data_IF_874971855842
#
_entry.id   IF_874971855842
#
_cell.length_a   1.000
_cell.length_b   1.000
_cell.length_c   1.000
_cell.angle_alpha   90.00
_cell.angle_beta   90.00
_cell.angle_gamma   90.00
#
_symmetry.space_group_name_H-M   'P 1'
#
loop_
_entity.id
_entity.type
_entity.pdbx_description
1 polymer ?
#
# COMPACT_ATOMS: atom_id res chain seq x y z
N UNK A 1 -10.45 8.73 -13.36
CA UNK A 1 -8.83 8.45 -13.55
C UNK A 1 -8.13 9.76 -12.78
N UNK A 2 -7.24 8.73 -11.98
CA UNK A 2 -6.71 10.04 -10.70
C UNK A 2 -5.61 10.76 -11.59
N UNK A 3 -4.94 10.48 -12.57
CA UNK A 3 -4.13 11.42 -13.01
C UNK A 3 -4.83 11.95 -14.44
N UNK A 4 -4.58 12.96 -14.79
CA UNK A 4 -4.83 12.80 -16.75
C UNK A 4 -3.59 12.31 -17.54
N UNK A 5 -4.18 12.08 -18.90
CA UNK A 5 -3.47 11.67 -19.90
C UNK A 5 -1.70 12.17 -19.86
N UNK A 6 -1.80 13.21 -20.24
CA UNK A 6 -0.60 13.94 -20.06
C UNK A 6 0.37 13.60 -18.54
N UNK A 7 -0.10 13.60 -17.73
CA UNK A 7 0.50 13.39 -16.04
C UNK A 7 1.05 11.63 -16.26
N UNK A 8 -0.20 11.12 -17.00
CA UNK A 8 0.52 9.51 -16.38
C UNK A 8 1.59 9.18 -17.85
N UNK A 9 1.67 10.14 -18.90
CA UNK A 9 2.57 9.66 -20.31
C UNK A 9 4.24 10.31 -19.78
N UNK A 10 3.97 11.48 -19.44
CA UNK A 10 5.31 12.05 -18.52
C UNK A 10 5.31 10.69 -17.05
N UNK A 11 4.43 10.47 -15.90
CA UNK A 11 4.55 9.63 -15.12
C UNK A 11 5.53 8.28 -15.28
N UNK A 12 5.00 7.67 -17.10
CA UNK A 12 5.49 6.27 -17.06
C UNK A 12 6.88 6.87 -17.92
N UNK A 13 7.01 7.91 -18.80
CA UNK A 13 8.60 8.31 -19.60
C UNK A 13 9.24 8.69 -18.56
N UNK A 14 9.32 8.57 -17.54
CA UNK A 14 10.39 9.27 -16.23
C UNK A 14 10.38 9.19 -15.18
N UNK A 15 9.44 7.71 -14.79
CA UNK A 15 9.21 6.80 -13.58
C UNK A 15 10.71 6.61 -12.88
N UNK A 16 11.46 6.28 -13.45
CA UNK A 16 13.16 6.24 -12.58
C UNK A 16 13.25 7.93 -12.08
N UNK A 17 13.46 8.55 -12.99
CA UNK A 17 13.67 9.90 -12.76
C UNK A 17 12.52 10.43 -11.17
N UNK A 18 11.71 10.42 -11.44
CA UNK A 18 10.83 10.91 -10.68
C UNK A 18 11.13 10.01 -9.08
N UNK A 19 10.96 8.47 -9.14
CA UNK A 19 11.61 7.48 -7.81
C UNK A 19 12.87 8.03 -7.40
N UNK A 20 13.83 8.61 -8.32
CA UNK A 20 14.92 9.06 -7.85
C UNK A 20 15.13 10.60 -7.03
N UNK A 21 14.13 11.44 -7.46
CA UNK A 21 13.99 12.68 -7.02
C UNK A 21 13.41 12.77 -6.15
N UNK A 22 12.21 11.61 -5.66
CA UNK A 22 11.67 11.30 -4.40
C UNK A 22 12.70 10.41 -3.50
N UNK A 23 13.98 9.90 -3.78
CA UNK A 23 14.76 9.12 -3.06
C UNK A 23 14.78 8.32 -2.24
N UNK A 24 13.57 7.58 -3.26
CA UNK A 24 13.12 6.20 -2.77
C UNK A 24 13.51 5.12 -3.49
N UNK A 25 14.36 5.24 -5.05
CA UNK A 25 14.20 4.46 -5.86
C UNK A 25 13.64 3.42 -6.00
N UNK A 26 14.35 1.90 -5.36
CA UNK A 26 13.39 0.77 -5.50
C UNK A 26 13.15 0.39 -4.29
N UNK A 27 13.69 1.13 -3.37
CA UNK A 27 13.10 0.93 -1.39
C UNK A 27 11.73 1.33 -1.24
N UNK A 28 10.57 1.44 -1.42
CA UNK A 28 9.41 1.90 -1.05
C UNK A 28 8.82 1.28 0.15
N UNK A 29 8.49 3.00 1.10
CA UNK A 29 7.43 2.62 1.94
C UNK A 29 6.49 3.59 1.72
N UNK A 30 5.23 3.16 2.62
CA UNK A 30 4.04 3.63 2.91
C UNK A 30 4.00 5.19 2.40
N UNK A 31 4.66 5.84 3.12
CA UNK A 31 4.94 7.53 3.04
C UNK A 31 5.83 8.00 1.76
N UNK A 32 6.22 6.87 1.31
CA UNK A 32 7.30 7.52 -0.17
C UNK A 32 5.97 7.58 -0.67
N UNK A 33 5.10 6.69 -1.13
CA UNK A 33 4.15 6.99 -1.93
C UNK A 33 2.98 8.07 -1.29
N UNK A 34 2.77 8.81 -0.50
CA UNK A 34 2.00 9.65 -0.24
C UNK A 34 3.07 10.73 -0.65
N UNK A 35 4.28 11.07 -0.67
CA UNK A 35 4.88 12.50 -1.48
C UNK A 35 4.59 12.10 -2.73
N UNK A 36 4.92 10.80 -3.15
CA UNK A 36 4.23 11.05 -4.72
C UNK A 36 3.15 11.29 -5.24
N UNK A 37 1.68 10.80 -4.26
CA UNK A 37 0.50 11.08 -4.55
C UNK A 37 0.63 12.80 -4.49
N UNK A 38 1.52 13.21 -3.45
CA UNK A 38 1.09 15.01 -3.57
C UNK A 38 2.07 15.59 -4.75
N UNK A 39 3.07 15.24 -5.24
CA UNK A 39 3.65 15.01 -6.41
C UNK A 39 2.54 15.67 -7.43
N UNK A 40 1.71 14.85 -7.61
CA UNK A 40 0.34 14.48 -8.57
C UNK A 40 -0.82 15.59 -8.08
N UNK A 41 -0.34 16.01 -6.97
CA UNK A 41 -1.93 16.93 -6.49
C UNK A 41 -3.06 16.24 -6.01
N UNK A 42 -2.58 15.08 -5.86
CA UNK A 42 -3.81 14.06 -5.37
C UNK A 42 -3.94 13.64 -3.86
N UNK A 43 -5.04 14.53 -4.05
CA UNK A 43 -5.65 14.53 -1.83
C UNK A 43 -5.24 12.73 -1.16
N UNK A 44 -5.10 12.97 -0.40
CA UNK A 44 -4.70 11.79 0.40
C UNK A 44 -4.66 11.72 1.90
N UNK A 45 -4.67 10.56 2.66
CA UNK A 45 -4.44 10.96 3.98
C UNK A 45 -3.63 9.19 4.06
N UNK A 46 -2.88 9.03 4.81
CA UNK A 46 -2.34 7.15 5.04
C UNK A 46 -2.96 7.56 6.87
N UNK A 47 -2.92 6.27 7.45
CA UNK A 47 -2.91 5.73 8.02
C UNK A 47 -1.99 4.53 8.70
N UNK A 48 -1.76 4.48 9.83
CA UNK A 48 -0.37 3.50 10.28
C UNK A 48 -0.43 3.32 11.50
N UNK A 49 -0.01 2.34 12.64
CA UNK A 49 0.08 2.24 13.95
C UNK A 49 1.51 2.78 14.07
N UNK A 50 2.39 2.91 13.46
CA UNK A 50 3.78 2.87 13.54
C UNK A 50 4.04 4.26 12.76
N UNK A 51 4.93 5.40 13.20
CA UNK A 51 5.35 6.37 12.37
C UNK A 51 6.86 6.48 12.02
N UNK A 52 7.72 5.36 11.53
CA UNK A 52 8.49 5.57 11.65
C UNK A 52 9.38 4.16 10.84
N UNK A 53 10.46 3.22 10.97
CA UNK A 53 10.54 2.29 10.78
C UNK A 53 10.92 1.32 11.65
N UNK A 54 9.84 0.47 11.84
CA UNK A 54 9.78 -0.61 12.94
C UNK A 54 11.16 -1.69 12.96
N UNK A 55 11.38 -1.78 14.16
CA UNK A 55 13.21 -2.30 14.37
C UNK A 55 12.86 -3.69 14.94
N UNK A 56 11.50 -4.11 15.51
CA UNK A 56 11.33 -5.37 15.24
C UNK A 56 11.71 -6.37 14.11
N UNK A 57 11.03 -5.88 12.81
CA UNK A 57 11.45 -6.88 11.57
C UNK A 57 12.99 -6.79 11.13
N UNK A 58 14.04 -6.02 12.38
CA UNK A 58 15.82 -6.78 11.82
C UNK A 58 16.15 -7.95 12.11
N UNK A 59 15.01 -8.78 12.97
CA UNK A 59 15.41 -10.00 13.07
C UNK A 59 15.34 -11.12 11.62
N UNK A 60 15.44 -10.15 10.79
CA UNK A 60 14.96 -11.41 9.05
C UNK A 60 15.89 -10.87 8.64
N UNK A 61 17.03 -10.72 8.97
CA UNK A 61 17.87 -10.71 8.13
C UNK A 61 18.39 -10.43 7.20
N UNK A 62 18.17 -9.74 6.23
CA UNK A 62 18.10 -8.94 4.93
C UNK A 62 18.59 -7.47 5.29
N UNK A 63 18.51 -6.59 6.40
CA UNK A 63 19.04 -5.62 6.66
C UNK A 63 19.95 -4.85 6.66
N UNK A 64 20.80 -5.40 7.25
CA UNK A 64 21.59 -4.84 7.82
C UNK A 64 22.78 -3.59 7.28
N UNK A 65 22.20 -3.48 5.97
CA UNK A 65 22.96 -2.39 5.42
C UNK A 65 22.08 -1.08 4.78
N UNK A 66 21.26 -1.38 3.89
CA UNK A 66 20.11 -0.63 3.40
C UNK A 66 19.18 0.43 4.40
N UNK A 67 19.64 -0.29 5.36
CA UNK A 67 18.10 0.18 6.29
C UNK A 67 18.71 1.15 7.08
N UNK A 68 19.68 1.27 7.44
CA UNK A 68 20.09 2.91 7.74
C UNK A 68 19.91 3.97 7.06
N UNK A 69 20.00 3.70 5.50
CA UNK A 69 19.41 4.97 4.65
C UNK A 69 18.37 5.37 4.71
N UNK A 70 17.18 4.11 4.44
CA UNK A 70 16.14 4.18 4.28
C UNK A 70 15.25 4.61 6.08
N UNK A 71 16.09 4.52 7.01
CA UNK A 71 15.44 4.74 8.07
C UNK A 71 15.62 6.44 8.54
N UNK A 72 16.86 7.24 8.38
CA UNK A 72 16.66 8.50 8.36
C UNK A 72 16.16 9.20 6.87
N UNK A 73 15.99 9.08 6.12
CA UNK A 73 14.97 8.96 4.95
C UNK A 73 13.01 8.99 5.82
N UNK A 74 12.79 7.74 5.86
CA UNK A 74 11.45 7.54 6.43
C UNK A 74 11.15 8.64 7.69
N UNK A 75 11.91 8.60 8.66
CA UNK A 75 11.87 9.58 9.98
C UNK A 75 11.84 10.69 9.64
N UNK A 76 12.74 11.19 8.59
CA UNK A 76 12.89 12.83 7.94
C UNK A 76 11.01 13.04 7.39
N UNK A 77 11.16 12.20 6.43
CA UNK A 77 9.50 12.09 5.95
C UNK A 77 8.38 11.96 6.91
N UNK A 78 8.63 11.07 7.73
CA UNK A 78 6.96 11.39 8.64
C UNK A 78 7.20 13.03 9.37
N UNK A 79 8.86 13.13 10.03
CA UNK A 79 8.50 14.45 10.83
C UNK A 79 8.16 15.79 9.63
N UNK A 80 8.34 15.81 8.75
CA UNK A 80 8.44 16.88 7.79
C UNK A 80 6.58 16.89 6.96
N UNK A 81 6.29 15.62 7.21
CA UNK A 81 4.81 15.22 6.41
C UNK A 81 3.55 16.81 6.42
N UNK A 82 3.45 17.13 7.51
CA UNK A 82 2.34 18.02 7.99
C UNK A 82 2.66 19.21 7.51
N UNK A 83 4.08 19.65 7.73
CA UNK A 83 4.25 20.88 7.06
C UNK A 83 4.85 21.20 5.59
N UNK A 84 5.28 19.59 5.06
CA UNK A 84 5.34 19.26 3.34
C UNK A 84 3.49 18.95 2.91
N UNK A 85 2.71 18.96 3.21
CA UNK A 85 1.30 18.96 3.20
C UNK A 85 0.62 17.26 3.07
N UNK A 86 1.59 16.81 3.64
CA UNK A 86 1.09 15.55 3.96
C UNK A 86 0.61 14.74 4.87
N UNK A 87 -0.51 14.15 4.74
CA UNK A 87 -1.12 14.24 6.15
C UNK A 87 -0.75 12.09 6.78
N UNK A 88 -0.43 12.24 7.33
CA UNK A 88 0.13 10.62 8.41
C UNK A 88 -0.52 10.96 9.51
N UNK A 89 -1.61 9.69 9.78
CA UNK A 89 -2.31 9.56 11.19
C UNK A 89 -2.33 8.17 11.84
N UNK A 90 -1.28 8.11 12.94
CA UNK A 90 -0.85 7.07 13.67
C UNK A 90 -1.99 6.52 14.32
N UNK A 91 -2.70 5.67 13.88
CA UNK A 91 -4.27 5.06 14.11
C UNK A 91 -4.29 3.87 13.09
N UNK A 92 -4.65 2.84 14.03
CA UNK A 92 -5.57 1.21 12.75
C UNK A 92 -6.57 1.70 11.92
N UNK A 93 -7.27 1.80 11.21
CA UNK A 93 -8.26 1.73 10.65
C UNK A 93 -9.54 0.88 10.32
N UNK A 94 -10.25 0.71 10.94
CA UNK A 94 -11.45 -0.54 10.95
C UNK A 94 -11.82 -0.91 9.68
N UNK A 95 -13.02 -2.08 9.85
CA UNK A 95 -13.05 -2.24 8.53
C UNK A 95 -14.17 -1.12 7.65
N UNK A 96 -15.29 -1.05 8.96
CA UNK A 96 -15.97 -0.35 9.00
C UNK A 96 -15.65 0.78 7.67
N UNK A 97 -14.64 1.84 8.46
CA UNK A 97 -14.53 2.56 7.86
C UNK A 97 -13.60 2.69 6.49
N UNK A 98 -12.59 1.88 6.57
CA UNK A 98 -12.66 1.16 5.26
C UNK A 98 -13.29 1.76 3.94
N UNK A 99 -14.70 0.51 4.30
CA UNK A 99 -15.85 0.42 3.41
C UNK A 99 -16.72 1.48 3.14
N UNK A 100 -16.79 2.29 4.56
CA UNK A 100 -17.74 3.65 4.12
C UNK A 100 -16.72 4.42 3.19
N UNK A 101 -15.13 4.68 3.35
CA UNK A 101 -14.38 5.53 2.55
C UNK A 101 -14.45 4.79 0.94
N UNK A 102 -14.46 3.43 0.49
CA UNK A 102 -14.72 2.93 -0.69
C UNK A 102 -15.91 3.25 -0.89
N UNK A 103 -17.24 3.33 -0.50
CA UNK A 103 -18.19 3.40 -0.85
C UNK A 103 -18.47 5.51 -1.38
N UNK A 104 -18.21 6.18 -0.64
CA UNK A 104 -18.36 7.57 -0.45
C UNK A 104 -16.94 8.45 -0.64
N UNK A 105 -15.88 8.39 -0.91
CA UNK A 105 -15.10 8.87 -0.58
C UNK A 105 -13.41 8.85 -1.90
N UNK A 106 -13.60 7.27 -2.04
CA UNK A 106 -12.39 7.15 -2.90
C UNK A 106 -12.18 5.55 -2.68
N UNK A 107 -10.89 5.45 -3.79
CA UNK A 107 -10.01 4.19 -3.26
C UNK A 107 -9.04 3.94 -2.60
N UNK A 108 -8.94 3.05 -1.85
CA UNK A 108 -7.39 3.11 -1.16
C UNK A 108 -6.04 1.78 -1.44
N UNK A 109 -5.02 2.39 -0.93
CA UNK A 109 -3.76 1.66 -1.25
C UNK A 109 -3.66 1.18 0.03
N UNK A 110 -3.70 -0.31 -0.04
CA UNK A 110 -3.21 -1.00 1.27
C UNK A 110 -2.11 -2.39 1.45
N UNK A 111 -0.96 -1.42 2.15
CA UNK A 111 -0.50 -2.74 2.55
C UNK A 111 -0.61 -4.02 2.88
N UNK A 112 -0.02 -5.39 2.88
CA UNK A 112 -0.81 -6.71 2.51
C UNK A 112 0.48 -7.62 2.73
N UNK A 113 0.50 -8.68 3.77
CA UNK A 113 1.05 -9.83 3.45
C UNK A 113 0.37 -10.55 2.22
N UNK A 114 1.25 -10.44 1.16
CA UNK A 114 0.82 -10.85 -0.17
C UNK A 114 0.60 -12.89 0.51
N UNK A 115 0.89 -13.30 0.78
CA UNK A 115 0.51 -14.83 1.35
C UNK A 115 -0.51 -15.35 2.15
N UNK A 116 -1.26 -13.93 2.83
CA UNK A 116 -2.23 -14.54 3.29
C UNK A 116 -3.37 -13.23 2.51
N UNK A 117 -3.13 -12.58 1.21
CA UNK A 117 -3.92 -12.16 0.32
C UNK A 117 -4.73 -13.28 -0.98
N UNK A 118 -6.01 -13.52 -0.83
CA UNK A 118 -5.78 -14.87 -1.99
C UNK A 118 -7.31 -13.99 -3.09
N UNK A 119 -7.01 -14.29 -3.96
CA UNK A 119 -8.13 -13.44 -4.89
C UNK A 119 -9.23 -14.58 -5.41
N UNK A 120 -10.77 -14.57 -5.63
CA UNK A 120 -11.86 -15.44 -5.60
C UNK A 120 -11.60 -15.24 -7.15
N UNK A 121 -11.53 -14.51 -7.77
CA UNK A 121 -11.85 -14.35 -9.59
C UNK A 121 -10.58 -14.56 -10.29
N UNK A 122 -9.18 -15.08 -9.79
CA UNK A 122 -7.94 -15.23 -10.16
C UNK A 122 -8.12 -16.79 -10.05
N UNK A 123 -8.32 -17.53 -11.36
CA UNK A 123 -8.43 -19.35 -10.76
C UNK A 123 -6.96 -19.86 -10.85
N UNK A 124 -5.63 -19.39 -11.22
CA UNK A 124 -4.37 -19.33 -10.63
C UNK A 124 -4.25 -19.71 -9.00
N UNK A 125 -4.65 -18.64 -8.46
CA UNK A 125 -4.60 -17.91 -7.00
C UNK A 125 -4.75 -19.35 -6.01
N UNK A 126 -5.67 -20.17 -5.99
CA UNK A 126 -5.93 -21.22 -4.80
C UNK A 126 -4.53 -22.04 -4.44
N UNK A 127 -3.93 -22.78 -5.99
CA UNK A 127 -3.20 -24.20 -5.81
C UNK A 127 -1.57 -22.92 -5.34
N UNK A 128 -1.20 -21.81 -6.15
CA UNK A 128 -0.76 -20.94 -5.47
C UNK A 128 -0.29 -20.51 -4.45
N UNK A 129 -1.64 -20.37 -3.88
CA UNK A 129 -2.02 -19.49 -2.37
C UNK A 129 -1.84 -20.54 -1.35
N UNK A 130 -2.23 -21.60 -1.56
CA UNK A 130 -1.92 -23.24 -0.66
C UNK A 130 -0.67 -24.11 -0.85
N UNK A 131 -0.26 -23.78 -2.17
CA UNK A 131 1.67 -24.07 -2.13
C UNK A 131 2.19 -22.96 -1.52
N UNK A 132 2.17 -22.17 -1.72
CA UNK A 132 2.64 -20.86 -0.63
C UNK A 132 2.65 -21.15 0.53
N UNK A 133 1.68 -21.01 1.45
CA UNK A 133 1.11 -21.30 2.32
C UNK A 133 1.80 -22.60 3.46
N UNK A 134 1.99 -23.82 2.51
CA UNK A 134 2.17 -25.09 2.91
C UNK A 134 4.15 -24.93 2.52
N UNK A 135 4.25 -24.58 1.79
CA UNK A 135 5.67 -24.49 1.69
C UNK A 135 6.88 -23.14 1.35
N UNK A 136 5.99 -22.57 1.74
CA UNK A 136 6.50 -20.98 1.20
C UNK A 136 7.48 -20.58 2.79
N UNK A 137 8.54 -19.59 2.78
CA UNK A 137 8.90 -18.78 3.50
C UNK A 137 7.66 -18.51 4.08
N UNK A 138 8.11 -18.87 5.57
CA UNK A 138 7.20 -18.04 7.09
C UNK A 138 7.35 -16.79 7.21
N UNK A 139 8.13 -16.13 6.19
CA UNK A 139 8.22 -14.45 6.81
C UNK A 139 7.81 -13.74 6.00
N UNK A 140 7.08 -12.72 6.58
CA UNK A 140 6.17 -11.96 5.89
C UNK A 140 6.91 -10.72 4.40
N UNK A 141 5.78 -11.16 3.64
CA UNK A 141 5.74 -10.65 2.21
C UNK A 141 5.22 -9.35 2.13
N UNK A 142 5.54 -8.25 2.01
CA UNK A 142 4.67 -6.87 1.69
C UNK A 142 4.39 -6.57 0.04
N UNK A 143 3.16 -6.23 0.12
CA UNK A 143 2.69 -5.95 -0.85
C UNK A 143 1.33 -4.56 -0.86
N UNK A 144 1.68 -3.95 -1.98
CA UNK A 144 0.55 -2.77 -2.45
C UNK A 144 -0.12 -3.24 -3.32
N UNK A 145 -1.64 -3.33 -2.77
CA UNK A 145 -2.50 -3.41 -3.64
C UNK A 145 -4.16 -2.03 -3.54
N UNK A 146 -4.65 -2.00 -4.77
CA UNK A 146 -5.55 -0.71 -4.95
C UNK A 146 -6.96 -1.38 -4.06
N UNK A 147 -7.45 -1.04 -3.33
CA UNK A 147 -9.22 -1.19 -3.22
C UNK A 147 -9.49 -0.05 -3.81
N UNK A 148 -10.40 -0.58 -5.09
CA UNK A 148 -11.67 0.11 -5.98
C UNK A 148 -12.67 0.18 -5.69
N UNK A 149 -12.91 -0.65 -4.48
CA UNK A 149 -14.77 -0.69 -3.88
C UNK A 149 -15.08 -2.05 -3.37
N UNK A 150 -16.59 -2.31 -3.27
CA UNK A 150 -16.84 -3.29 -2.49
C UNK A 150 -18.37 -3.81 -3.06
N UNK A 151 -18.51 -5.11 -3.12
CA UNK A 151 -20.42 -5.55 -3.06
C UNK A 151 -20.76 -5.94 -1.75
N UNK A 152 -21.79 -6.38 -1.71
CA UNK A 152 -22.40 -7.03 -0.13
C UNK A 152 -21.63 -8.31 0.80
N UNK A 153 -20.71 -8.54 -0.12
CA UNK A 153 -20.20 -9.74 0.09
C UNK A 153 -18.45 -9.82 -0.42
N UNK A 154 -17.85 -8.92 -0.72
CA UNK A 154 -16.80 -8.77 -1.52
C UNK A 154 -15.74 -7.63 -1.20
N UNK A 155 -14.27 -7.08 -1.23
CA UNK A 155 -13.68 -6.07 -1.68
C UNK A 155 -13.07 -6.39 -3.18
N UNK A 156 -13.14 -5.30 -3.85
CA UNK A 156 -12.97 -5.29 -5.12
C UNK A 156 -11.36 -4.41 -5.40
N UNK A 157 -10.67 -5.17 -6.05
CA UNK A 157 -8.97 -4.64 -6.02
C UNK A 157 -8.50 -4.96 -6.76
N UNK A 158 -7.20 -4.08 -7.14
CA UNK A 158 -6.63 -4.40 -8.37
C UNK A 158 -5.13 -4.26 -7.61
N UNK A 159 -4.33 -5.73 -8.38
CA UNK A 159 -2.99 -6.39 -8.07
C UNK A 159 -2.21 -5.87 -9.28
N UNK A 160 -1.03 -4.66 -8.61
CA UNK A 160 0.00 -4.51 -9.40
C UNK A 160 1.21 -5.34 -10.39
N UNK A 161 0.97 -6.24 -9.66
CA UNK A 161 1.94 -7.70 -10.05
C UNK A 161 1.06 -8.61 -10.53
N UNK A 162 -0.32 -8.45 -11.24
CA UNK A 162 -1.07 -9.07 -12.66
C UNK A 162 -1.18 -7.76 -13.55
N UNK A 163 -1.37 -8.59 -14.74
CA UNK A 163 -2.40 -7.97 -16.05
C UNK A 163 -3.58 -7.12 -15.30
N UNK A 164 -3.53 -6.03 -16.08
CA UNK A 164 -4.60 -5.10 -15.72
C UNK A 164 -6.18 -6.02 -15.31
N UNK A 165 -6.30 -6.01 -14.29
CA UNK A 165 -7.82 -6.99 -13.69
C UNK A 165 -8.32 -6.20 -12.79
N UNK A 166 -9.83 -6.48 -12.54
CA UNK A 166 -10.45 -6.82 -11.23
C UNK A 166 -10.19 -8.35 -10.38
N UNK A 167 -10.04 -7.80 -8.95
CA UNK A 167 -10.13 -8.87 -8.62
C UNK A 167 -11.12 -8.85 -7.44
N UNK A 168 -11.17 -9.90 -6.47
CA UNK A 168 -12.31 -9.73 -5.55
C UNK A 168 -11.21 -10.82 -4.07
N UNK A 169 -11.75 -10.24 -2.94
CA UNK A 169 -11.27 -10.87 -1.92
C UNK A 169 -12.43 -10.88 -0.91
N UNK A 170 -12.71 -11.55 0.33
CA UNK A 170 -13.46 -11.77 1.47
C UNK A 170 -13.09 -10.81 2.73
N UNK A 171 -13.67 -9.57 2.99
CA UNK A 171 -13.41 -8.91 4.18
C UNK A 171 -12.73 -9.13 5.13
N UNK A 172 -12.75 -10.77 5.64
CA UNK A 172 -11.91 -11.11 6.72
C UNK A 172 -10.37 -11.76 6.23
N UNK A 173 -10.10 -11.86 5.06
CA UNK A 173 -8.71 -12.26 4.32
C UNK A 173 -8.27 -10.91 4.00
N UNK A 174 -8.38 -10.19 3.70
CA UNK A 174 -8.02 -8.75 3.45
C UNK A 174 -7.85 -8.06 4.89
N UNK A 175 -8.54 -8.22 6.10
CA UNK A 175 -8.28 -7.86 7.43
C UNK A 175 -7.35 -8.30 8.08
N UNK A 176 -7.02 -10.12 7.51
CA UNK A 176 -6.40 -10.86 8.38
C UNK A 176 -4.72 -10.30 7.88
N UNK A 177 -4.80 -10.31 6.25
CA UNK A 177 -3.46 -9.97 5.23
C UNK A 177 -3.07 -8.66 5.90
N UNK A 178 -3.83 -7.53 6.31
CA UNK A 178 -3.17 -5.91 6.58
C UNK A 178 -3.03 -5.92 7.79
N UNK A 179 -3.32 -6.77 8.36
CA UNK A 179 -3.39 -6.86 10.15
C UNK A 179 -1.54 -7.41 10.63
N UNK A 180 -0.93 -8.15 9.81
CA UNK A 180 -0.34 -8.96 10.12
C UNK A 180 1.35 -8.84 10.53
N UNK A 181 2.09 -8.60 11.23
CA UNK A 181 2.94 -8.42 11.82
C UNK A 181 3.74 -7.63 10.19
N UNK A 182 4.93 -6.64 9.73
CA UNK A 182 4.96 -6.19 8.54
C UNK A 182 4.25 -5.73 7.67
N UNK A 183 2.94 -5.36 8.46
CA UNK A 183 2.49 -4.11 7.32
C UNK A 183 2.50 -2.92 7.97
N UNK A 184 2.66 -2.81 9.35
CA UNK A 184 1.80 -1.70 10.55
C UNK A 184 0.72 -1.10 10.04
N UNK A 185 -0.17 -1.50 9.35
CA UNK A 185 -1.40 -1.51 9.71
C UNK A 185 -1.90 -0.15 8.00
N UNK A 186 -0.66 0.00 7.50
CA UNK A 186 -0.13 0.75 6.54
C UNK A 186 -1.96 1.06 5.22
N UNK A 187 -2.31 2.14 5.21
CA UNK A 187 -3.51 2.10 4.64
C UNK A 187 -3.21 3.40 3.98
N UNK A 188 -3.58 3.97 3.09
CA UNK A 188 -3.22 5.61 2.74
C UNK A 188 -5.23 5.72 1.62
N UNK A 189 -5.77 6.32 2.41
CA UNK A 189 -6.99 6.37 1.47
C UNK A 189 -6.77 7.80 0.43
N UNK A 190 -7.28 7.49 -0.56
CA UNK A 190 -6.98 8.34 -1.34
C UNK A 190 -8.52 8.77 -1.86
N UNK A 191 -8.80 10.74 -1.86
CA UNK A 191 -9.96 11.47 -1.59
C UNK A 191 -10.17 11.66 -3.06
N UNK A 192 -11.34 10.85 -4.37
CA UNK A 192 -11.41 11.21 -5.07
C UNK A 192 -12.39 12.38 -5.17
N UNK A 193 -11.78 13.77 -5.93
CA UNK A 193 -12.98 14.47 -5.59
C UNK A 193 -13.79 14.40 -7.39
N UNK A 194 -15.02 13.19 -7.02
CA UNK A 194 -15.99 13.39 -8.04
C UNK A 194 -16.58 14.27 -7.56
N UNK A 195 -16.54 15.83 -8.55
CA UNK A 195 -16.96 16.91 -8.75
C UNK A 195 -16.57 17.44 -10.41
#
# INVERSE_FOLDING_TARGET
>A
MLLSNKQREDFLARFNEICEDEGFGESTWTIDLCYLLKRFHIKHCMYTIFLGVNEDYRRHGYYDRIMHLDTQRVYSRFRDALDSGVQAVERSVSMKELVSHLTDRGPAIVLVDAGLLSCDLCKHNKLKAEFRRCFGSNYYRGHYVLLVGHTARRLLYRDPALSPRLCATAPRRLQQARLTSGTDHDIIFIYNSYR
#
